data_IF_479704922830
#
_entry.id   IF_479704922830
#
_cell.length_a   1.000
_cell.length_b   1.000
_cell.length_c   1.000
_cell.angle_alpha   90.00
_cell.angle_beta   90.00
_cell.angle_gamma   90.00
#
_symmetry.space_group_name_H-M   'P 1'
#
loop_
_entity.id
_entity.type
_entity.pdbx_description
1 polymer ?
#
# COMPACT_ATOMS: atom_id res chain seq x y z
N UNK A 1 36.26 42.42 -61.86
CA UNK A 1 37.90 42.40 -61.90
C UNK A 1 37.55 41.67 -59.77
N UNK A 2 37.97 40.81 -59.99
CA UNK A 2 38.80 39.49 -60.04
C UNK A 2 39.33 38.72 -58.59
N UNK A 3 39.39 37.79 -58.44
CA UNK A 3 38.70 36.62 -58.84
C UNK A 3 38.87 35.63 -57.88
N UNK A 4 37.74 34.67 -57.84
CA UNK A 4 38.11 33.23 -57.20
C UNK A 4 38.66 32.38 -58.68
N UNK A 5 39.13 31.28 -58.37
CA UNK A 5 39.08 29.95 -57.14
C UNK A 5 40.12 28.83 -56.73
N UNK A 6 39.97 27.74 -56.22
CA UNK A 6 40.62 26.66 -55.63
C UNK A 6 41.14 26.14 -56.61
N UNK A 7 41.98 24.87 -55.43
CA UNK A 7 42.44 23.60 -56.12
C UNK A 7 41.88 22.97 -54.57
N UNK A 8 41.44 21.98 -54.90
CA UNK A 8 41.27 20.33 -54.96
C UNK A 8 42.87 19.54 -55.38
N UNK A 9 42.74 18.60 -54.32
CA UNK A 9 42.31 17.34 -54.05
C UNK A 9 43.43 16.13 -53.23
N UNK A 10 42.88 15.07 -53.41
CA UNK A 10 42.29 14.19 -52.93
C UNK A 10 41.75 13.29 -51.61
N UNK A 11 40.83 12.45 -51.11
CA UNK A 11 40.23 12.30 -50.32
C UNK A 11 40.77 10.38 -50.75
N UNK A 12 41.81 9.24 -49.68
CA UNK A 12 42.06 8.22 -49.63
C UNK A 12 41.38 7.56 -49.11
N UNK A 13 40.56 6.28 -49.14
CA UNK A 13 39.61 5.46 -49.02
C UNK A 13 40.05 4.16 -48.35
N UNK A 14 39.57 3.73 -47.42
CA UNK A 14 39.83 2.03 -46.76
C UNK A 14 39.61 2.56 -45.35
N UNK A 15 38.42 1.78 -44.81
CA UNK A 15 38.11 0.06 -45.08
C UNK A 15 36.93 -0.17 -44.06
N UNK A 16 35.96 -1.12 -44.38
CA UNK A 16 35.08 -1.07 -43.51
C UNK A 16 35.57 -2.46 -42.53
N UNK A 17 35.27 -2.34 -41.00
CA UNK A 17 35.24 -3.96 -40.19
C UNK A 17 34.34 -3.03 -38.75
N UNK A 18 32.99 -3.43 -38.81
CA UNK A 18 32.72 -4.73 -38.27
C UNK A 18 32.58 -4.26 -36.93
N UNK A 19 31.52 -3.98 -36.15
CA UNK A 19 31.24 -4.50 -35.46
C UNK A 19 31.44 -4.46 -33.62
N UNK A 20 31.02 -3.44 -32.51
CA UNK A 20 30.99 -3.96 -31.34
C UNK A 20 29.79 -3.23 -31.01
N UNK A 21 28.63 -3.98 -30.71
CA UNK A 21 27.22 -3.67 -30.32
C UNK A 21 27.69 -3.00 -28.83
N UNK A 22 27.16 -2.03 -28.92
CA UNK A 22 26.59 -1.21 -27.34
C UNK A 22 25.30 -1.91 -27.37
N UNK A 23 25.16 -3.49 -26.11
CA UNK A 23 24.36 -3.92 -25.62
C UNK A 23 23.68 -2.58 -24.62
N UNK A 24 22.23 -2.50 -24.46
CA UNK A 24 22.43 -2.33 -23.23
C UNK A 24 22.38 -2.69 -22.13
N UNK A 25 23.70 -1.90 -21.43
CA UNK A 25 24.13 -2.04 -19.75
C UNK A 25 23.17 -2.40 -18.78
N UNK A 26 23.24 -3.66 -19.02
CA UNK A 26 22.34 -4.26 -17.31
C UNK A 26 22.38 -3.36 -16.48
N UNK A 27 20.77 -3.04 -15.96
CA UNK A 27 20.98 -2.24 -15.16
C UNK A 27 21.37 -2.68 -13.55
N UNK A 28 22.49 -2.15 -12.78
CA UNK A 28 23.27 -2.38 -11.74
C UNK A 28 22.02 -3.04 -10.97
N UNK A 29 22.06 -4.22 -9.97
CA UNK A 29 21.59 -4.36 -8.72
C UNK A 29 21.80 -3.25 -8.29
N UNK A 30 20.55 -2.68 -7.13
CA UNK A 30 20.69 -1.40 -6.14
C UNK A 30 21.56 -1.50 -5.12
N UNK A 31 22.84 -0.45 -5.22
CA UNK A 31 24.34 -0.81 -4.74
C UNK A 31 24.27 -0.97 -3.45
N UNK A 32 24.52 -2.35 -3.03
CA UNK A 32 24.30 -3.26 -1.70
C UNK A 32 25.49 -2.20 -0.82
N UNK A 33 26.14 -1.82 -1.10
CA UNK A 33 27.26 -0.73 -0.31
C UNK A 33 26.66 0.08 -0.04
N UNK A 34 25.99 0.95 -0.69
CA UNK A 34 24.51 2.23 0.41
C UNK A 34 23.69 1.58 1.11
N UNK A 35 23.37 0.36 0.65
CA UNK A 35 22.61 -0.25 1.63
C UNK A 35 22.98 -0.79 3.15
N UNK A 36 24.19 -1.25 2.78
CA UNK A 36 24.97 -1.56 4.09
C UNK A 36 25.63 -0.22 4.87
N UNK A 37 25.78 0.65 4.14
CA UNK A 37 26.17 2.21 4.71
C UNK A 37 25.22 2.28 5.57
N UNK A 38 24.12 2.41 5.04
CA UNK A 38 22.84 2.97 5.47
C UNK A 38 22.61 2.13 6.99
N UNK A 39 22.58 0.42 6.42
CA UNK A 39 22.11 0.39 8.17
C UNK A 39 22.88 0.41 8.79
N UNK A 40 24.48 0.26 8.51
CA UNK A 40 25.34 0.77 9.83
C UNK A 40 25.22 1.86 10.52
N UNK A 41 25.10 2.94 9.62
CA UNK A 41 24.93 4.19 9.99
C UNK A 41 23.70 4.19 10.77
N UNK A 42 22.81 3.53 10.72
CA UNK A 42 21.09 4.00 11.38
C UNK A 42 21.57 2.79 12.63
N UNK A 43 22.24 1.62 12.88
CA UNK A 43 22.69 1.19 13.79
C UNK A 43 23.87 2.18 14.80
N UNK A 44 24.51 2.44 14.52
CA UNK A 44 25.32 3.78 14.99
C UNK A 44 24.80 4.75 15.39
N UNK A 45 23.70 5.73 15.01
CA UNK A 45 22.70 6.32 14.72
C UNK A 45 21.96 6.26 16.62
N UNK A 46 21.16 4.58 16.51
CA UNK A 46 20.55 4.06 17.31
C UNK A 46 21.12 4.29 18.83
N UNK A 47 22.51 3.49 18.51
CA UNK A 47 23.39 3.31 19.72
C UNK A 47 23.43 4.68 20.28
N UNK A 48 23.59 5.43 19.82
CA UNK A 48 24.02 6.92 20.33
C UNK A 48 22.51 7.70 21.38
N UNK A 49 21.55 7.44 20.75
CA UNK A 49 20.45 7.78 20.99
C UNK A 49 19.99 6.94 22.52
N UNK A 50 20.11 5.58 22.71
CA UNK A 50 19.76 4.82 23.53
C UNK A 50 21.13 5.12 24.34
N UNK A 51 22.29 5.52 24.18
CA UNK A 51 23.05 6.10 25.72
C UNK A 51 24.09 4.63 25.93
N UNK A 52 25.31 4.66 26.34
CA UNK A 52 25.88 3.89 27.68
C UNK A 52 24.95 3.29 28.81
N UNK A 53 24.56 2.49 28.87
CA UNK A 53 23.74 1.62 30.25
C UNK A 53 22.38 2.01 30.12
N UNK A 54 21.67 2.05 28.68
CA UNK A 54 20.53 1.56 28.43
C UNK A 54 19.91 0.05 28.47
N UNK A 55 19.27 -0.60 28.58
CA UNK A 55 18.45 -1.84 28.60
C UNK A 55 18.13 -2.43 27.32
N UNK A 56 18.40 -1.48 26.19
CA UNK A 56 18.29 -1.70 24.87
C UNK A 56 19.59 -2.85 24.57
N UNK A 57 19.29 -3.93 23.91
CA UNK A 57 20.11 -5.28 23.56
C UNK A 57 21.39 -4.30 22.56
N UNK A 58 22.50 -4.89 22.36
CA UNK A 58 23.77 -4.72 21.93
C UNK A 58 23.91 -4.68 20.37
N UNK A 59 22.74 -5.46 19.88
CA UNK A 59 22.44 -5.38 18.66
C UNK A 59 21.64 -4.95 17.67
N UNK A 60 21.12 -3.76 16.74
CA UNK A 60 19.69 -3.57 16.15
C UNK A 60 19.59 -4.77 15.33
N UNK A 61 18.29 -4.41 15.36
CA UNK A 61 16.60 -5.32 15.33
C UNK A 61 16.22 -4.66 13.26
N UNK A 62 16.12 -5.27 12.59
CA UNK A 62 15.37 -4.92 11.09
C UNK A 62 14.16 -4.92 11.52
N UNK A 63 13.36 -4.28 12.28
CA UNK A 63 11.73 -4.39 12.03
C UNK A 63 10.95 -4.60 10.33
N UNK A 64 11.86 -3.48 9.82
CA UNK A 64 11.35 -3.65 8.09
C UNK A 64 12.38 -3.40 7.10
N UNK A 65 12.82 -4.16 6.12
CA UNK A 65 13.46 -4.20 5.17
C UNK A 65 12.52 -4.03 3.65
N UNK A 66 12.15 -2.85 2.96
CA UNK A 66 12.04 -3.15 1.45
C UNK A 66 12.39 -1.98 1.03
N UNK A 67 12.87 -1.89 -0.92
CA UNK A 67 13.68 -1.41 -1.27
C UNK A 67 13.57 0.12 -1.11
N UNK A 68 12.36 0.76 -1.06
CA UNK A 68 12.55 2.02 -0.55
C UNK A 68 12.29 2.62 0.96
N UNK A 69 12.00 1.32 2.01
CA UNK A 69 11.89 1.40 3.51
C UNK A 69 12.59 0.96 4.09
N UNK A 70 13.37 1.70 4.80
CA UNK A 70 14.33 0.58 6.34
C UNK A 70 13.31 1.27 7.42
N UNK A 71 13.68 0.44 8.87
CA UNK A 71 13.10 0.36 10.18
C UNK A 71 13.77 -0.30 10.93
N UNK A 72 14.65 0.02 11.71
CA UNK A 72 15.50 -0.66 12.48
C UNK A 72 15.26 -0.32 14.13
N UNK A 73 15.22 -0.79 14.94
CA UNK A 73 15.15 -0.83 16.58
C UNK A 73 16.21 -1.25 16.97
N UNK A 74 16.41 -0.53 18.40
CA UNK A 74 17.60 -0.54 19.47
C UNK A 74 16.58 -0.93 20.50
N UNK A 75 16.20 -1.12 20.97
CA UNK A 75 16.28 -1.15 22.81
C UNK A 75 14.49 -0.30 22.82
N UNK A 76 14.01 0.93 23.61
CA UNK A 76 13.00 1.63 22.87
C UNK A 76 12.97 2.67 22.21
N UNK A 77 14.06 2.64 20.80
CA UNK A 77 13.95 3.70 19.95
C UNK A 77 14.09 3.00 18.67
N UNK A 78 13.49 3.28 17.72
CA UNK A 78 13.00 3.01 16.23
C UNK A 78 13.58 4.31 15.48
N UNK A 79 14.34 3.77 14.44
CA UNK A 79 14.72 4.81 13.81
C UNK A 79 14.15 3.83 12.13
N UNK A 80 13.41 5.03 11.11
CA UNK A 80 12.92 5.05 10.16
C UNK A 80 14.03 5.69 8.97
N UNK A 81 14.40 5.21 8.04
CA UNK A 81 15.10 5.47 7.05
C UNK A 81 14.13 6.25 5.82
N UNK A 82 13.80 7.68 5.74
CA UNK A 82 12.86 7.94 5.03
C UNK A 82 12.83 7.51 3.24
N UNK A 83 12.12 7.75 2.55
CA UNK A 83 12.06 7.51 0.86
C UNK A 83 13.33 8.55 0.19
N UNK A 84 14.36 7.98 -0.61
CA UNK A 84 15.06 8.52 -1.55
C UNK A 84 14.75 9.96 -2.04
N UNK A 85 15.20 11.11 -1.90
CA UNK A 85 14.78 12.33 -2.84
C UNK A 85 13.39 12.36 -2.44
N UNK A 86 12.92 12.24 -0.88
CA UNK A 86 12.29 13.08 -0.23
C UNK A 86 12.38 14.84 -0.20
N UNK A 87 11.37 15.21 -0.30
CA UNK A 87 11.88 16.79 -0.26
C UNK A 87 11.83 17.11 1.32
N UNK A 88 12.88 17.79 1.52
CA UNK A 88 13.58 17.97 3.60
C UNK A 88 12.26 18.99 3.97
N UNK A 89 12.27 20.13 2.93
CA UNK A 89 11.31 20.99 3.61
C UNK A 89 10.11 20.37 3.96
N UNK A 90 9.03 19.57 3.46
CA UNK A 90 7.98 19.03 3.60
C UNK A 90 8.39 18.17 4.56
N UNK A 91 9.43 16.62 4.96
CA UNK A 91 9.75 16.13 5.77
C UNK A 91 9.93 16.84 6.80
N UNK A 92 10.56 17.75 7.28
CA UNK A 92 10.66 19.27 8.37
C UNK A 92 9.48 19.24 9.04
N UNK A 93 8.32 19.64 7.90
CA UNK A 93 7.46 20.07 8.42
C UNK A 93 6.21 19.24 8.78
N UNK A 94 6.37 17.72 8.55
CA UNK A 94 5.63 16.28 8.99
C UNK A 94 6.33 16.38 10.31
N UNK A 95 7.60 16.30 10.73
CA UNK A 95 8.25 15.82 11.87
C UNK A 95 7.68 16.70 12.88
N UNK A 96 7.92 18.25 12.46
CA UNK A 96 7.72 19.35 13.12
C UNK A 96 6.10 19.13 14.03
N UNK A 97 5.10 18.82 12.85
CA UNK A 97 3.52 18.65 13.19
C UNK A 97 3.30 17.58 14.43
N UNK A 98 4.05 16.23 13.81
CA UNK A 98 3.84 14.62 14.24
C UNK A 98 4.24 15.22 16.27
N UNK A 99 5.46 16.15 16.18
CA UNK A 99 5.76 16.91 17.72
C UNK A 99 5.15 17.56 17.79
N UNK A 100 3.57 18.22 17.32
CA UNK A 100 3.15 19.44 17.80
C UNK A 100 1.60 18.88 19.18
N UNK A 101 2.61 19.42 20.15
CA UNK A 101 1.16 18.91 21.43
C UNK A 101 0.20 19.13 20.96
N UNK A 102 -0.50 19.70 19.85
CA UNK A 102 -1.87 19.48 19.79
C UNK A 102 -2.37 18.51 19.08
N UNK A 103 -1.43 17.73 18.75
CA UNK A 103 -1.40 16.03 17.91
C UNK A 103 -0.54 15.13 18.92
N UNK A 104 -0.80 14.86 19.90
CA UNK A 104 0.01 14.10 21.07
C UNK A 104 -0.65 13.21 21.21
N UNK A 105 -2.30 13.50 21.12
CA UNK A 105 -3.13 12.70 21.32
C UNK A 105 -3.29 12.23 20.20
N UNK A 106 -2.91 11.86 19.16
CA UNK A 106 -3.30 11.27 17.95
C UNK A 106 -2.15 10.36 17.02
N UNK A 107 -0.92 11.46 16.72
CA UNK A 107 0.29 10.98 16.19
C UNK A 107 0.69 10.42 17.69
N UNK A 108 1.84 9.64 17.45
CA UNK A 108 3.52 9.31 17.77
C UNK A 108 4.33 10.57 17.77
N UNK A 109 4.80 11.23 18.74
CA UNK A 109 5.95 12.22 18.99
C UNK A 109 7.38 11.62 18.04
N UNK A 110 8.03 12.01 16.88
CA UNK A 110 9.46 12.00 17.31
C UNK A 110 10.25 12.04 18.72
N UNK A 111 11.49 11.23 18.75
CA UNK A 111 12.11 11.54 18.94
C UNK A 111 13.48 13.09 19.09
N UNK A 112 13.93 13.59 19.90
CA UNK A 112 14.90 14.24 19.16
C UNK A 112 15.94 13.91 18.69
N UNK A 113 16.94 14.07 17.66
CA UNK A 113 17.77 13.59 16.87
C UNK A 113 19.28 13.83 17.52
N UNK A 114 20.53 13.57 17.78
CA UNK A 114 21.64 14.09 17.94
C UNK A 114 22.52 14.96 16.95
N UNK A 115 22.79 16.20 16.65
CA UNK A 115 23.28 16.56 15.61
C UNK A 115 22.09 16.99 14.39
N UNK A 116 20.89 16.80 14.25
CA UNK A 116 20.06 16.93 13.95
C UNK A 116 19.61 17.98 12.95
N UNK A 117 19.23 17.85 11.86
CA UNK A 117 18.60 18.88 11.37
C UNK A 117 17.24 18.37 10.97
N UNK A 118 16.75 19.37 10.36
CA UNK A 118 15.12 19.10 9.47
C UNK A 118 14.18 19.37 11.33
N UNK A 119 14.43 20.52 12.07
CA UNK A 119 13.68 21.15 13.06
C UNK A 119 14.20 19.93 14.29
N UNK A 120 14.83 19.50 14.38
CA UNK A 120 15.58 18.49 15.08
C UNK A 120 15.14 16.83 15.35
N UNK A 121 14.86 16.97 13.89
CA UNK A 121 14.15 15.21 14.33
C UNK A 121 14.60 14.23 13.38
N UNK A 122 15.61 14.69 12.29
CA UNK A 122 16.23 13.70 11.31
C UNK A 122 17.44 13.88 11.02
N UNK A 123 18.27 13.07 10.88
CA UNK A 123 19.73 13.35 10.75
C UNK A 123 20.03 12.80 8.85
N UNK A 124 20.99 13.05 8.30
CA UNK A 124 21.57 12.54 7.36
C UNK A 124 22.42 11.12 7.41
N UNK A 125 22.01 9.91 6.87
CA UNK A 125 22.66 8.63 6.96
C UNK A 125 22.79 8.00 6.08
N UNK A 126 23.87 7.39 5.48
CA UNK A 126 23.75 6.43 4.30
C UNK A 126 23.40 7.22 3.22
N UNK A 127 23.29 9.08 3.23
CA UNK A 127 22.81 9.64 1.58
C UNK A 127 21.46 9.56 1.78
N UNK A 128 20.47 9.02 3.28
CA UNK A 128 19.33 8.91 3.41
C UNK A 128 18.30 9.96 4.69
N UNK A 129 17.61 10.53 4.58
CA UNK A 129 16.89 10.73 5.85
C UNK A 129 16.17 9.90 6.82
N UNK A 130 17.06 10.01 8.12
CA UNK A 130 16.46 9.26 9.21
C UNK A 130 16.01 10.27 10.77
N UNK A 131 14.82 9.64 10.55
CA UNK A 131 14.12 9.88 11.95
C UNK A 131 13.88 9.23 13.15
N UNK A 132 13.94 9.17 14.05
CA UNK A 132 13.76 8.68 15.33
C UNK A 132 12.85 8.64 16.21
N UNK A 133 12.28 7.81 16.67
CA UNK A 133 10.63 7.56 17.73
C UNK A 133 10.46 6.38 18.77
N UNK A 134 10.05 6.72 20.08
CA UNK A 134 9.76 5.17 20.61
C UNK A 134 8.68 4.40 20.16
N UNK A 135 9.67 3.20 20.56
CA UNK A 135 9.21 1.84 20.21
C UNK A 135 7.65 1.74 20.79
N UNK A 136 7.20 1.69 20.31
CA UNK A 136 5.43 0.68 20.32
C UNK A 136 5.04 -0.31 19.53
N UNK A 137 3.91 -1.52 20.39
CA UNK A 137 3.89 -2.71 19.84
C UNK A 137 2.84 -1.89 18.65
N UNK A 138 3.43 -2.45 17.34
CA UNK A 138 2.75 -2.74 15.87
C UNK A 138 1.65 -3.94 16.28
N UNK A 139 0.45 -3.75 15.29
CA UNK A 139 -0.27 -5.08 15.51
C UNK A 139 0.37 -6.15 14.72
N UNK A 140 0.48 -7.10 15.10
CA UNK A 140 0.73 -8.58 13.86
C UNK A 140 0.12 -9.43 13.34
N UNK A 141 0.28 -9.77 12.73
CA UNK A 141 -0.58 -10.70 11.43
C UNK A 141 -1.83 -11.48 11.95
N UNK A 142 -1.21 -11.91 13.16
CA UNK A 142 -2.71 -12.59 14.08
C UNK A 142 -3.34 -12.24 14.39
N UNK A 143 -3.25 -10.75 14.71
CA UNK A 143 -4.19 -9.75 15.46
C UNK A 143 -5.03 -9.29 14.27
N UNK A 144 -5.44 -9.68 13.26
CA UNK A 144 -6.20 -9.23 12.47
C UNK A 144 -8.02 -9.25 12.97
N UNK A 145 -7.78 -9.88 13.54
CA UNK A 145 -9.72 -10.31 14.05
C UNK A 145 -9.85 -9.57 15.21
N UNK A 146 -8.62 -9.16 15.93
CA UNK A 146 -8.93 -8.34 17.48
C UNK A 146 -8.43 -6.98 17.19
N UNK A 147 -8.27 -6.60 15.76
CA UNK A 147 -7.78 -5.38 15.37
C UNK A 147 -8.57 -3.84 16.30
N UNK A 148 -7.80 -3.25 16.51
CA UNK A 148 -8.28 -2.19 17.69
C UNK A 148 -9.43 -1.11 16.35
N UNK A 149 -10.19 -1.17 15.35
CA UNK A 149 -10.75 -0.62 14.69
C UNK A 149 -11.31 0.75 15.26
N UNK A 150 -12.37 0.63 17.13
CA UNK A 150 -12.62 1.70 17.03
C UNK A 150 -11.53 2.33 18.05
N UNK A 151 -10.42 2.11 18.37
CA UNK A 151 -9.46 3.13 18.96
C UNK A 151 -8.61 3.40 17.12
N UNK A 152 -8.34 3.21 16.34
CA UNK A 152 -8.43 3.78 14.95
C UNK A 152 -9.40 4.52 14.88
N UNK A 153 -10.58 4.53 14.78
CA UNK A 153 -11.44 5.45 14.36
C UNK A 153 -11.16 6.64 15.40
N UNK A 154 -11.13 6.54 16.84
CA UNK A 154 -10.68 7.70 17.65
C UNK A 154 -9.72 8.49 17.06
N UNK A 155 -8.61 7.66 16.83
CA UNK A 155 -7.59 8.49 16.73
C UNK A 155 -7.79 9.34 15.36
N UNK A 156 -7.90 8.79 14.33
CA UNK A 156 -8.50 9.74 13.14
C UNK A 156 -9.30 10.61 13.55
N UNK A 157 -10.79 10.73 14.10
CA UNK A 157 -11.03 11.76 14.35
C UNK A 157 -10.21 12.84 15.31
N UNK A 158 -9.52 12.11 16.13
CA UNK A 158 -8.83 13.07 17.26
C UNK A 158 -7.84 13.98 16.11
N UNK A 159 -7.11 12.83 15.44
CA UNK A 159 -6.31 13.93 13.94
C UNK A 159 -6.46 14.74 12.96
N UNK A 160 -8.08 14.47 12.96
CA UNK A 160 -8.74 15.11 11.88
C UNK A 160 -9.50 16.35 12.76
N UNK A 161 -9.75 16.72 13.68
CA UNK A 161 -10.47 17.97 14.64
C UNK A 161 -9.38 18.60 15.33
N UNK A 162 -7.70 18.19 15.54
CA UNK A 162 -6.99 18.90 16.47
C UNK A 162 -6.79 20.42 15.08
N UNK A 163 -6.73 21.61 15.85
CA UNK A 163 -5.86 22.39 15.17
C UNK A 163 -4.79 22.24 14.31
N UNK A 164 -4.86 22.58 13.19
CA UNK A 164 -3.96 22.26 12.04
C UNK A 164 -2.28 23.05 11.95
N UNK A 165 -1.20 22.58 12.87
CA UNK A 165 -0.42 23.45 12.93
C UNK A 165 0.19 24.63 11.62
N UNK A 166 0.69 25.78 11.63
CA UNK A 166 0.95 26.49 10.65
C UNK A 166 2.50 25.65 9.73
N UNK A 167 3.12 25.10 9.85
CA UNK A 167 4.07 24.64 8.93
C UNK A 167 3.73 23.66 8.15
N UNK A 168 2.96 22.89 8.27
CA UNK A 168 2.06 21.67 7.89
C UNK A 168 1.05 22.41 6.70
N UNK A 169 -0.01 23.32 7.19
CA UNK A 169 -0.80 23.81 6.75
C UNK A 169 -1.15 24.53 5.11
N UNK A 170 0.46 24.21 4.11
CA UNK A 170 0.31 24.52 2.92
C UNK A 170 0.59 23.27 2.40
N UNK A 171 1.10 22.14 2.90
CA UNK A 171 0.98 20.60 2.19
C UNK A 171 0.01 20.15 2.28
N UNK A 172 -0.42 19.63 0.86
CA UNK A 172 -1.28 18.78 0.86
C UNK A 172 -1.04 17.27 1.20
N UNK A 173 -1.80 16.58 1.69
CA UNK A 173 -1.58 15.28 1.80
C UNK A 173 -1.77 14.46 0.60
N UNK A 174 -1.25 13.47 0.24
CA UNK A 174 -1.62 12.48 -1.17
C UNK A 174 -1.78 10.86 -0.71
N UNK A 175 -3.45 10.71 -0.45
CA UNK A 175 -4.29 9.76 -0.30
C UNK A 175 -4.01 8.80 -1.37
N UNK A 176 -3.82 9.27 -2.97
CA UNK A 176 -3.70 8.79 -3.86
C UNK A 176 -2.76 8.40 -4.48
N UNK A 177 -1.33 8.61 -4.04
CA UNK A 177 0.27 8.60 -4.36
C UNK A 177 0.33 7.04 -5.35
N UNK A 178 -0.06 6.61 -4.51
CA UNK A 178 0.05 4.81 -5.04
C UNK A 178 -0.91 4.50 -6.60
N UNK A 179 -1.97 5.03 -6.69
CA UNK A 179 -2.95 5.48 -7.52
C UNK A 179 -2.50 4.98 -8.72
N UNK A 180 -1.66 6.33 -9.50
CA UNK A 180 -1.17 6.36 -10.75
C UNK A 180 -0.01 5.58 -11.12
N UNK A 181 1.12 5.28 -10.57
CA UNK A 181 1.73 4.54 -10.11
C UNK A 181 0.95 2.41 -10.50
N UNK A 182 0.52 2.56 -10.04
CA UNK A 182 -0.30 1.31 -9.50
C UNK A 182 -1.02 0.73 -11.13
N UNK A 183 -1.58 2.01 -11.68
CA UNK A 183 -2.65 1.89 -12.74
C UNK A 183 -1.51 1.74 -13.84
N UNK A 184 -0.71 2.73 -13.79
CA UNK A 184 0.48 2.60 -14.90
C UNK A 184 1.41 1.53 -14.93
N UNK A 185 1.31 0.53 -13.87
CA UNK A 185 2.61 -0.68 -13.60
C UNK A 185 1.39 -1.61 -14.36
N UNK A 186 0.39 -1.62 -14.39
CA UNK A 186 -1.01 -2.32 -14.79
C UNK A 186 -0.89 -1.88 -16.71
N UNK A 187 -1.01 -0.93 -16.69
CA UNK A 187 -1.08 -0.71 -17.98
C UNK A 187 0.32 -0.99 -19.00
N UNK A 188 1.42 -0.77 -18.33
CA UNK A 188 2.91 -1.26 -19.37
C UNK A 188 2.59 -3.00 -19.31
N UNK A 189 2.28 -3.37 -18.98
CA UNK A 189 2.42 -5.06 -18.34
C UNK A 189 1.54 -5.84 -19.59
N UNK A 190 1.11 -5.39 -20.07
CA UNK A 190 0.48 -5.80 -21.49
C UNK A 190 1.14 -5.25 -22.79
N UNK A 191 1.71 -4.38 -22.74
CA UNK A 191 2.55 -3.95 -24.09
C UNK A 191 3.48 -4.88 -24.35
N UNK A 192 3.70 -5.95 -23.39
CA UNK A 192 5.02 -7.05 -23.19
C UNK A 192 4.67 -8.79 -23.64
N UNK A 193 3.37 -8.47 -23.55
CA UNK A 193 2.74 -10.14 -24.85
C UNK A 193 2.60 -10.20 -26.16
N UNK A 194 3.63 -10.75 -27.02
CA UNK A 194 3.73 -10.79 -27.80
C UNK A 194 2.27 -11.26 -28.86
N UNK A 195 1.76 -10.36 -29.86
CA UNK A 195 0.75 -10.45 -30.11
C UNK A 195 0.20 -12.47 -30.67
N UNK A 196 -0.84 -12.65 -29.49
CA UNK A 196 -1.78 -14.01 -30.21
C UNK A 196 -1.73 -14.18 -31.61
N UNK A 197 -1.03 -14.98 -32.27
CA UNK A 197 -1.09 -15.45 -33.74
C UNK A 197 -2.60 -15.50 -33.47
N UNK A 198 -3.47 -14.34 -34.79
CA UNK A 198 -4.85 -14.44 -34.99
C UNK A 198 -5.14 -15.52 -35.47
N UNK A 199 -6.82 -15.99 -34.81
CA UNK A 199 -7.12 -17.42 -35.28
C UNK A 199 -7.18 -17.51 -36.44
N UNK A 200 -6.77 -18.66 -37.47
CA UNK A 200 -7.13 -18.54 -39.27
C UNK A 200 -8.80 -18.62 -39.05
N UNK A 201 -9.19 -17.93 -39.99
CA UNK A 201 -10.44 -17.81 -40.20
C UNK A 201 -10.59 -18.93 -40.99
N UNK A 202 -11.68 -19.92 -40.77
CA UNK A 202 -12.51 -20.99 -41.54
C UNK A 202 -14.10 -20.75 -41.23
N UNK A 203 -14.63 -20.50 -42.72
CA UNK A 203 -15.78 -20.92 -43.20
C UNK A 203 -17.06 -20.89 -42.47
N UNK A 204 -17.83 -19.41 -42.67
CA UNK A 204 -18.91 -19.26 -42.39
C UNK A 204 -19.78 -20.36 -43.82
N UNK A 205 -21.18 -20.38 -43.95
CA UNK A 205 -22.15 -21.06 -44.88
C UNK A 205 -23.36 -19.49 -44.05
N UNK A 206 -24.06 -19.20 -44.88
CA UNK A 206 -25.53 -17.75 -44.60
C UNK A 206 -26.79 -18.81 -44.45
N UNK A 207 -27.47 -18.09 -43.93
CA UNK A 207 -29.21 -18.01 -44.03
C UNK A 207 -29.50 -18.15 -42.69
N UNK A 208 -30.62 -17.75 -41.97
CA UNK A 208 -31.75 -16.88 -42.23
C UNK A 208 -32.52 -16.12 -41.58
N UNK A 209 -32.97 -15.17 -41.66
CA UNK A 209 -34.20 -14.18 -40.53
C UNK A 209 -35.04 -14.44 -40.14
N UNK A 210 -35.87 -14.34 -38.66
CA UNK A 210 -36.91 -14.68 -37.72
C UNK A 210 -37.94 -14.62 -38.09
N UNK A 211 -38.85 -15.69 -37.26
CA UNK A 211 -39.81 -15.43 -36.48
C UNK A 211 -40.36 -14.83 -35.78
N UNK A 212 -41.60 -13.50 -35.16
CA UNK A 212 -41.71 -13.16 -33.95
C UNK A 212 -42.72 -13.64 -33.27
N UNK A 213 -42.47 -13.18 -31.77
CA UNK A 213 -43.81 -13.77 -30.73
C UNK A 213 -44.10 -15.42 -30.58
N UNK A 214 -44.34 -16.02 -29.48
CA UNK A 214 -44.79 -15.57 -27.97
C UNK A 214 -44.70 -16.32 -26.87
N UNK A 215 -44.71 -16.41 -25.78
CA UNK A 215 -44.87 -17.15 -24.66
C UNK A 215 -44.01 -18.11 -23.37
N UNK A 216 -44.03 -17.42 -22.57
CA UNK A 216 -43.74 -17.19 -20.80
C UNK A 216 -42.53 -17.74 -20.34
N UNK A 217 -42.34 -16.71 -19.08
CA UNK A 217 -41.40 -16.89 -17.92
C UNK A 217 -39.85 -17.48 -18.10
N UNK A 218 -38.94 -16.52 -18.13
CA UNK A 218 -38.05 -16.74 -17.22
C UNK A 218 -36.96 -15.53 -17.00
N UNK A 219 -36.93 -14.90 -15.68
CA UNK A 219 -36.07 -13.99 -15.41
C UNK A 219 -34.74 -14.39 -15.67
N UNK A 220 -33.90 -14.71 -16.53
CA UNK A 220 -32.88 -15.57 -16.29
C UNK A 220 -31.57 -14.04 -16.55
N UNK A 221 -31.15 -13.89 -15.61
CA UNK A 221 -30.06 -12.61 -15.78
C UNK A 221 -29.09 -12.56 -16.81
N UNK A 222 -29.05 -11.73 -17.72
CA UNK A 222 -27.96 -11.87 -18.74
C UNK A 222 -26.46 -11.94 -18.59
N UNK A 223 -25.57 -12.71 -18.77
CA UNK A 223 -24.14 -12.66 -18.32
C UNK A 223 -23.55 -11.57 -18.91
N UNK A 224 -23.16 -10.31 -17.87
CA UNK A 224 -22.16 -9.96 -18.51
C UNK A 224 -20.64 -10.03 -19.33
N UNK A 225 -21.02 -10.08 -20.57
CA UNK A 225 -19.76 -10.95 -21.27
C UNK A 225 -18.22 -10.20 -20.77
N UNK A 226 -18.04 -11.31 -19.72
CA UNK A 226 -16.23 -11.29 -19.77
C UNK A 226 -15.08 -10.63 -20.07
N UNK A 227 -14.72 -9.21 -19.69
CA UNK A 227 -14.31 -8.76 -19.97
C UNK A 227 -12.54 -9.57 -18.66
N UNK A 228 -11.47 -9.29 -19.10
CA UNK A 228 -10.43 -9.56 -18.19
C UNK A 228 -9.92 -8.97 -17.07
N UNK A 229 -9.91 -9.52 -15.57
CA UNK A 229 -9.52 -8.58 -14.91
C UNK A 229 -8.82 -7.54 -14.86
N UNK A 230 -7.93 -7.12 -15.47
CA UNK A 230 -7.38 -6.07 -15.74
C UNK A 230 -7.88 -5.16 -16.69
N UNK A 231 -8.94 -5.71 -17.67
CA UNK A 231 -10.14 -4.92 -18.41
C UNK A 231 -11.06 -4.29 -17.54
N UNK A 232 -11.45 -5.25 -16.37
CA UNK A 232 -12.49 -4.56 -15.46
C UNK A 232 -11.61 -3.59 -14.44
N UNK A 233 -10.82 -3.58 -14.10
CA UNK A 233 -9.75 -2.46 -12.95
C UNK A 233 -9.35 -1.35 -13.94
N UNK A 234 -9.01 -1.75 -15.29
CA UNK A 234 -9.01 -0.24 -16.18
C UNK A 234 -10.04 0.95 -16.67
N UNK A 235 -11.50 -0.12 -16.43
CA UNK A 235 -12.57 0.44 -16.90
C UNK A 235 -13.33 0.59 -15.30
N UNK A 236 -13.11 0.27 -14.39
CA UNK A 236 -13.27 1.13 -13.31
C UNK A 236 -12.59 2.41 -13.18
N UNK A 237 -11.32 2.26 -13.60
CA UNK A 237 -10.14 3.59 -12.86
C UNK A 237 -11.11 4.43 -14.02
N UNK A 238 -11.42 4.24 -15.06
CA UNK A 238 -12.05 5.70 -16.23
C UNK A 238 -13.48 5.69 -15.93
N UNK A 239 -14.22 5.05 -15.13
CA UNK A 239 -15.65 5.48 -14.44
C UNK A 239 -14.89 6.22 -13.02
N UNK A 240 -14.19 6.42 -12.81
CA UNK A 240 -14.15 7.16 -10.89
C UNK A 240 -14.24 8.75 -12.05
N UNK A 241 -15.26 9.46 -11.16
CA UNK A 241 -15.36 10.64 -11.04
C UNK A 241 -14.15 11.91 -11.46
N UNK A 242 -14.15 12.81 -12.19
CA UNK A 242 -13.52 13.72 -13.04
C UNK A 242 -12.42 13.99 -11.69
N UNK A 243 -11.06 14.80 -11.92
CA UNK A 243 -9.79 15.21 -11.51
C UNK A 243 -10.45 16.04 -10.25
N UNK A 244 -10.82 16.62 -10.08
CA UNK A 244 -11.32 17.58 -8.98
C UNK A 244 -12.45 16.81 -8.15
N UNK A 245 -12.79 15.90 -8.25
CA UNK A 245 -14.37 15.49 -7.26
C UNK A 245 -13.02 14.11 -6.64
N UNK A 246 -12.19 13.73 -7.74
CA UNK A 246 -11.18 12.87 -6.83
C UNK A 246 -10.00 13.98 -5.91
N UNK A 247 -9.95 15.27 -5.85
CA UNK A 247 -9.08 15.93 -5.48
C UNK A 247 -8.76 15.73 -3.86
N UNK A 248 -7.53 15.77 -3.75
CA UNK A 248 -7.11 15.18 -1.92
C UNK A 248 -8.12 16.45 -1.30
N UNK A 249 -8.23 17.84 -1.89
CA UNK A 249 -9.46 18.84 -0.87
C UNK A 249 -10.54 18.59 -1.94
N UNK A 250 -11.22 18.17 -1.17
CA UNK A 250 -12.82 17.65 -1.92
C UNK A 250 -13.89 19.45 -2.25
N UNK A 251 -14.51 19.86 -3.29
CA UNK A 251 -15.29 20.96 -3.09
C UNK A 251 -16.25 20.69 -2.26
N UNK A 252 -16.91 21.68 -1.33
CA UNK A 252 -17.81 21.58 -0.64
C UNK A 252 -17.80 20.24 1.11
N UNK A 253 -16.49 20.34 0.78
CA UNK A 253 -16.22 18.60 2.27
C UNK A 253 -15.10 20.10 2.86
N UNK A 254 -15.15 19.31 4.17
CA UNK A 254 -14.09 19.91 5.19
C UNK A 254 -12.55 19.55 4.86
N UNK A 255 -11.98 20.20 5.14
CA UNK A 255 -10.39 20.69 4.92
C UNK A 255 -9.71 20.47 6.28
N UNK A 256 -9.35 19.78 6.35
CA UNK A 256 -8.13 19.31 7.78
C UNK A 256 -7.03 18.67 7.32
N UNK A 257 -6.26 19.05 8.87
CA UNK A 257 -4.77 18.12 8.70
C UNK A 257 -5.56 15.90 8.62
N UNK A 258 -5.13 15.68 7.72
CA UNK A 258 -5.51 13.98 7.48
C UNK A 258 -3.80 13.09 7.33
N UNK A 259 -4.27 11.98 7.50
CA UNK A 259 -2.88 11.14 7.87
C UNK A 259 -2.88 11.10 5.77
N UNK A 260 -3.67 10.79 4.85
CA UNK A 260 -3.06 10.13 3.80
C UNK A 260 -2.63 9.09 3.49
N UNK A 261 -2.22 8.03 3.94
CA UNK A 261 -2.27 7.00 3.28
C UNK A 261 -2.73 5.88 4.91
N UNK A 262 -3.18 6.16 5.76
CA UNK A 262 -3.60 5.07 6.82
C UNK A 262 -3.77 3.55 7.03
N UNK A 263 -3.22 2.96 7.63
CA UNK A 263 -3.61 1.59 7.78
C UNK A 263 -3.24 0.47 8.98
N UNK A 264 -4.15 -0.60 9.43
CA UNK A 264 -3.77 -0.77 10.99
C UNK A 264 -2.82 -0.82 11.22
N UNK A 265 -1.76 -1.18 10.03
CA UNK A 265 -0.52 -1.93 10.30
C UNK A 265 0.75 -0.37 10.64
N UNK A 266 -0.14 1.02 11.00
CA UNK A 266 0.63 2.07 11.61
C UNK A 266 -0.09 2.70 12.45
N UNK A 267 -0.52 1.72 13.03
CA UNK A 267 -0.62 1.93 14.80
C UNK A 267 0.04 1.05 15.88
N UNK A 268 0.48 2.10 16.24
CA UNK A 268 1.36 1.79 17.59
C UNK A 268 0.98 1.18 19.03
N UNK A 269 0.73 1.14 20.00
CA UNK A 269 0.84 0.86 21.07
C UNK A 269 1.93 1.08 22.23
N UNK A 270 2.00 2.24 22.72
CA UNK A 270 2.90 2.28 23.93
C UNK A 270 2.48 2.82 25.13
N UNK A 271 3.11 1.82 25.86
CA UNK A 271 3.07 1.63 27.12
C UNK A 271 2.78 3.00 28.18
N UNK A 272 3.00 4.35 27.70
CA UNK A 272 2.75 5.90 28.63
C UNK A 272 1.34 6.12 27.73
N UNK A 273 1.32 5.84 26.23
CA UNK A 273 0.40 6.63 25.72
C UNK A 273 -0.75 6.15 25.26
N UNK A 274 -0.66 4.69 25.05
CA UNK A 274 -1.82 3.39 24.51
C UNK A 274 -1.28 3.50 23.00
N UNK A 275 -2.78 3.79 22.09
CA UNK A 275 -2.36 3.63 20.55
C UNK A 275 -2.50 4.94 20.12
N UNK A 276 -1.42 4.77 19.14
CA UNK A 276 -0.63 6.00 18.26
C UNK A 276 -1.04 5.88 17.13
N UNK A 277 -0.69 6.65 15.79
CA UNK A 277 -0.89 6.54 14.41
C UNK A 277 0.75 6.99 14.10
N UNK A 278 1.05 6.07 13.64
CA UNK A 278 2.83 6.28 12.61
C UNK A 278 2.91 7.00 11.44
N UNK A 279 3.76 6.81 10.77
CA UNK A 279 3.89 6.88 9.40
C UNK A 279 3.36 8.07 8.84
N UNK A 280 4.27 9.25 9.18
CA UNK A 280 3.76 10.79 8.58
C UNK A 280 3.98 10.94 7.09
N UNK A 281 4.56 10.04 6.86
CA UNK A 281 5.24 10.35 5.23
C UNK A 281 4.28 10.91 4.29
N UNK A 282 2.69 11.02 4.13
CA UNK A 282 1.72 11.41 3.06
C UNK A 282 0.97 12.27 4.46
N UNK A 283 1.13 13.09 5.33
CA UNK A 283 0.51 13.80 6.20
C UNK A 283 0.63 15.07 5.81
N UNK A 284 -0.77 15.62 5.69
CA UNK A 284 -0.94 17.01 4.93
C UNK A 284 -2.65 17.57 5.15
N UNK A 285 -2.94 18.09 4.38
CA UNK A 285 -4.24 18.92 4.40
C UNK A 285 -4.89 18.36 3.39
N UNK A 286 -6.30 17.93 3.46
CA UNK A 286 -6.99 17.04 2.65
C UNK A 286 -8.62 17.11 3.22
N UNK A 287 -9.24 16.48 2.15
CA UNK A 287 -10.66 16.04 3.13
C UNK A 287 -10.66 14.92 3.95
N UNK A 288 -10.95 14.56 4.99
CA UNK A 288 -11.03 13.50 5.94
C UNK A 288 -11.88 12.36 5.45
N UNK A 289 -12.59 11.89 4.66
CA UNK A 289 -12.63 10.90 3.97
C UNK A 289 -11.76 9.89 3.39
N UNK A 290 -10.92 10.61 2.95
CA UNK A 290 -9.55 9.76 2.39
C UNK A 290 -8.94 8.84 3.34
N UNK A 291 -8.72 9.18 4.66
CA UNK A 291 -8.45 8.20 4.99
C UNK A 291 -9.37 7.53 5.58
N UNK A 292 -10.63 7.45 5.51
CA UNK A 292 -11.99 6.88 6.06
C UNK A 292 -12.52 5.87 4.60
N UNK A 293 -11.44 6.34 4.04
CA UNK A 293 -11.10 5.68 2.46
C UNK A 293 -10.86 3.85 2.24
N UNK A 294 -9.92 3.45 3.14
CA UNK A 294 -9.49 1.76 3.36
C UNK A 294 -10.31 0.94 3.99
N UNK A 295 -11.03 1.60 5.16
CA UNK A 295 -12.09 0.64 6.02
C UNK A 295 -13.31 0.41 5.03
N UNK A 296 -13.40 1.69 3.75
CA UNK A 296 -14.90 1.67 3.66
C UNK A 296 -14.34 0.92 1.80
N UNK A 297 -13.56 0.79 1.27
CA UNK A 297 -13.41 0.18 0.05
C UNK A 297 -13.29 -1.93 0.50
N UNK A 298 -12.54 -2.06 1.69
CA UNK A 298 -12.69 -3.44 2.49
C UNK A 298 -13.75 -3.53 2.54
N UNK A 299 -15.20 -3.16 3.44
CA UNK A 299 -16.57 -2.86 3.42
C UNK A 299 -16.61 -3.38 2.41
N UNK A 300 -17.07 -2.55 1.17
CA UNK A 300 -17.43 -2.29 -0.03
C UNK A 300 -16.95 -3.98 -0.68
N UNK A 301 -15.72 -4.44 -0.80
CA UNK A 301 -15.09 -5.42 -1.15
C UNK A 301 -15.68 -6.49 -0.80
N UNK A 302 -16.22 -6.41 0.64
CA UNK A 302 -16.77 -7.88 1.62
C UNK A 302 -15.80 -8.29 2.48
N UNK A 303 -14.83 -7.38 2.73
CA UNK A 303 -13.63 -7.70 3.35
C UNK A 303 -13.91 -7.54 5.16
N UNK A 304 -14.69 -6.35 5.04
CA UNK A 304 -14.90 -6.10 6.59
C UNK A 304 -15.99 -6.08 6.79
N UNK A 305 -16.39 -7.25 7.75
CA UNK A 305 -17.56 -7.36 8.50
C UNK A 305 -18.56 -6.15 8.57
N UNK A 306 -19.83 -6.05 8.68
CA UNK A 306 -20.75 -5.13 8.59
C UNK A 306 -20.70 -4.41 10.26
N UNK A 307 -20.42 -5.21 11.16
CA UNK A 307 -20.82 -5.06 12.52
C UNK A 307 -19.47 -4.14 13.02
N UNK A 308 -18.32 -4.06 12.33
CA UNK A 308 -16.71 -3.80 12.35
C UNK A 308 -17.28 -2.28 12.03
N UNK A 309 -17.28 -2.58 10.45
CA UNK A 309 -17.88 -1.13 9.74
C UNK A 309 -18.86 -0.16 11.07
N UNK A 310 -20.11 -0.59 10.77
CA UNK A 310 -20.60 0.22 11.74
C UNK A 310 -20.17 0.66 13.06
N UNK A 311 -19.43 0.40 14.11
CA UNK A 311 -18.46 0.54 14.99
C UNK A 311 -17.58 1.30 15.04
N UNK A 312 -17.28 1.28 13.95
CA UNK A 312 -15.90 2.05 13.31
C UNK A 312 -16.54 3.41 13.05
N UNK A 313 -17.85 3.15 11.70
CA UNK A 313 -18.49 4.65 11.53
C UNK A 313 -18.95 5.35 13.03
N UNK A 314 -19.52 4.83 14.00
CA UNK A 314 -20.10 4.86 15.23
C UNK A 314 -19.28 5.67 15.94
N UNK A 315 -17.87 5.40 16.29
CA UNK A 315 -16.96 5.47 17.31
C UNK A 315 -16.08 6.45 16.38
N UNK A 316 -15.73 6.97 15.44
CA UNK A 316 -15.74 8.40 14.52
C UNK A 316 -16.59 9.45 14.81
N UNK A 317 -18.08 9.05 14.48
CA UNK A 317 -18.94 10.30 14.87
C UNK A 317 -18.83 10.59 15.95
N UNK A 318 -19.16 9.41 17.39
CA UNK A 318 -18.74 9.74 18.47
C UNK A 318 -17.65 10.45 19.08
N UNK A 319 -16.46 10.57 18.43
CA UNK A 319 -15.33 11.15 18.44
C UNK A 319 -15.29 12.57 18.14
N UNK A 320 -16.49 12.85 17.35
CA UNK A 320 -16.50 14.40 16.47
C UNK A 320 -15.54 14.41 15.06
N UNK A 321 -15.78 12.98 14.51
CA UNK A 321 -15.13 13.17 13.18
C UNK A 321 -15.55 13.92 12.25
N UNK A 322 -15.05 15.00 11.38
CA UNK A 322 -15.58 15.83 10.47
C UNK A 322 -15.93 14.95 9.21
N UNK A 323 -15.39 14.08 8.88
CA UNK A 323 -15.79 13.31 7.70
C UNK A 323 -17.06 12.80 7.23
N UNK A 324 -17.79 12.79 8.53
CA UNK A 324 -18.99 12.27 8.33
C UNK A 324 -20.12 13.04 8.59
N UNK A 325 -21.53 13.15 8.44
CA UNK A 325 -22.70 14.10 9.12
C UNK A 325 -22.35 13.08 10.55
N UNK A 326 -23.05 13.79 11.35
CA UNK A 326 -23.57 13.13 13.18
C UNK A 326 -24.58 11.82 12.44
N UNK A 327 -25.35 11.60 11.92
CA UNK A 327 -26.40 10.68 11.52
C UNK A 327 -26.11 9.97 9.86
N UNK A 328 -26.57 9.23 9.75
CA UNK A 328 -27.73 9.10 8.23
C UNK A 328 -26.69 8.48 7.35
N UNK A 329 -26.77 8.13 6.55
CA UNK A 329 -25.55 7.20 5.51
C UNK A 329 -24.07 8.34 4.95
N UNK A 330 -22.98 7.13 5.53
CA UNK A 330 -21.85 7.68 5.64
C UNK A 330 -21.52 7.48 3.85
N UNK A 331 -21.79 6.84 3.00
CA UNK A 331 -21.26 6.86 1.66
C UNK A 331 -21.37 7.82 0.73
N UNK A 332 -22.31 9.27 1.07
CA UNK A 332 -22.55 10.41 0.38
C UNK A 332 -20.75 10.87 0.63
N UNK A 333 -20.05 10.56 1.52
CA UNK A 333 -18.59 10.97 2.12
C UNK A 333 -17.62 9.70 1.37
N UNK A 334 -17.68 9.23 1.53
CA UNK A 334 -16.75 7.81 1.58
C UNK A 334 -16.86 6.70 0.01
N UNK A 335 -17.78 7.18 -0.58
CA UNK A 335 -17.89 6.10 -1.98
C UNK A 335 -17.04 6.49 -3.25
N UNK A 336 -16.45 7.72 -3.50
CA UNK A 336 -15.27 8.12 -4.34
C UNK A 336 -14.21 7.90 -3.60
N UNK A 337 -14.11 8.25 -2.31
CA UNK A 337 -12.43 7.37 -1.77
C UNK A 337 -12.26 5.86 -1.75
N UNK A 338 -13.53 4.99 -1.48
CA UNK A 338 -13.55 3.87 -1.61
C UNK A 338 -13.19 3.24 -2.52
N UNK A 339 -14.20 3.61 -3.67
CA UNK A 339 -13.42 3.26 -4.79
C UNK A 339 -12.36 3.10 -5.53
N UNK A 340 -11.67 4.44 -5.64
CA UNK A 340 -9.98 5.31 -5.73
C UNK A 340 -9.49 3.99 -5.05
N UNK A 341 -9.62 3.47 -3.72
CA UNK A 341 -8.87 2.64 -3.02
C UNK A 341 -8.75 1.13 -3.27
N UNK A 342 -10.29 0.70 -4.14
CA UNK A 342 -10.77 -0.49 -4.62
C UNK A 342 -9.55 -0.70 -5.79
N UNK A 343 -9.60 -0.03 -6.28
CA UNK A 343 -9.18 0.06 -7.82
C UNK A 343 -7.75 0.72 -8.07
N UNK A 344 -7.06 0.94 -7.35
CA UNK A 344 -5.52 0.90 -6.41
C UNK A 344 -5.47 -0.72 -5.92
N UNK A 345 -5.88 -0.71 -5.41
CA UNK A 345 -6.21 -2.19 -4.64
C UNK A 345 -5.83 -3.15 -5.72
N UNK A 346 -7.06 -3.51 -6.52
CA UNK A 346 -6.81 -4.66 -7.91
C UNK A 346 -5.84 -4.05 -8.67
N UNK A 347 -5.59 -3.07 -9.00
CA UNK A 347 -4.67 -2.97 -9.82
C UNK A 347 -3.39 -3.35 -9.13
N UNK A 348 -2.37 -3.27 -8.29
CA UNK A 348 -1.51 -4.09 -7.32
C UNK A 348 -1.69 -5.25 -6.80
N UNK A 349 -2.70 -6.02 -6.66
CA UNK A 349 -3.24 -6.95 -7.01
C UNK A 349 -2.50 -8.04 -8.13
N UNK A 350 -2.84 -7.71 -9.30
CA UNK A 350 -2.81 -8.12 -10.61
C UNK A 350 -1.32 -7.76 -11.12
N UNK A 351 -0.87 -6.77 -10.55
CA UNK A 351 1.03 -6.38 -10.87
C UNK A 351 1.70 -7.44 -10.28
N UNK A 352 1.14 -7.78 -9.02
CA UNK A 352 2.22 -8.16 -7.88
C UNK A 352 2.21 -10.20 -8.19
N UNK A 353 0.95 -10.53 -8.40
CA UNK A 353 0.39 -11.78 -8.84
C UNK A 353 1.10 -12.01 -10.38
N UNK A 354 1.44 -11.76 -10.83
CA UNK A 354 1.83 -11.81 -12.50
C UNK A 354 3.21 -12.49 -12.40
N UNK A 355 3.69 -13.42 -12.87
CA UNK A 355 4.78 -13.92 -13.23
C UNK A 355 5.90 -13.12 -13.93
N UNK A 356 6.89 -12.48 -12.83
CA UNK A 356 7.68 -11.43 -13.64
C UNK A 356 8.69 -12.40 -14.19
N UNK A 357 9.61 -12.72 -15.64
CA UNK A 357 10.59 -12.74 -16.32
C UNK A 357 11.38 -12.82 -16.02
N UNK A 358 12.37 -13.13 -14.27
CA UNK A 358 13.29 -13.59 -13.87
C UNK A 358 12.93 -14.61 -12.93
N UNK A 359 12.53 -15.77 -12.95
CA UNK A 359 12.36 -16.81 -12.05
C UNK A 359 13.02 -17.74 -12.27
N UNK A 360 14.45 -17.46 -11.71
CA UNK A 360 15.73 -18.30 -12.38
C UNK A 360 16.55 -18.27 -10.86
N UNK A 361 16.42 -17.24 -10.05
CA UNK A 361 17.31 -17.36 -9.05
C UNK A 361 16.65 -17.36 -7.11
N UNK A 362 15.75 -17.08 -7.33
CA UNK A 362 14.77 -17.58 -5.79
C UNK A 362 14.29 -18.50 -4.66
N UNK A 363 15.45 -19.46 -5.02
CA UNK A 363 16.18 -20.22 -4.08
C UNK A 363 16.85 -19.55 -3.08
N UNK A 364 15.88 -19.38 -1.71
CA UNK A 364 16.65 -18.78 -0.82
C UNK A 364 16.96 -17.71 -0.36
N UNK A 365 15.63 -16.76 -0.25
CA UNK A 365 15.51 -15.65 0.85
C UNK A 365 13.75 -15.78 0.89
N UNK A 366 13.19 -15.97 2.10
CA UNK A 366 12.05 -15.88 2.53
C UNK A 366 10.73 -15.25 1.67
N UNK A 367 9.70 -15.46 1.42
CA UNK A 367 8.22 -15.12 0.97
C UNK A 367 7.84 -14.72 2.05
N UNK A 368 7.31 -13.37 2.01
CA UNK A 368 6.33 -12.32 3.00
C UNK A 368 5.95 -11.57 1.86
N UNK A 369 4.49 -12.16 1.75
CA UNK A 369 3.33 -11.52 1.11
C UNK A 369 2.09 -12.47 0.88
N UNK A 370 1.13 -12.27 2.18
CA UNK A 370 -0.21 -12.91 2.05
C UNK A 370 0.08 -15.02 2.26
N UNK A 371 -0.45 -15.34 2.59
CA UNK A 371 -0.90 -16.71 3.34
C UNK A 371 -0.13 -17.89 3.62
N UNK A 372 0.44 -17.87 4.95
CA UNK A 372 0.40 -19.31 5.13
C UNK A 372 0.17 -19.41 7.12
N UNK A 373 -1.05 -20.49 7.43
CA UNK A 373 -0.85 -21.22 8.70
C UNK A 373 -2.00 -22.23 8.53
N UNK A 374 -2.12 -23.13 7.99
CA UNK A 374 -2.66 -24.39 8.47
C UNK A 374 -2.08 -25.53 8.69
N UNK A 375 -1.64 -26.32 9.74
CA UNK A 375 -1.28 -27.16 9.79
C UNK A 375 0.12 -27.10 10.50
N UNK A 376 0.70 -27.34 11.84
CA UNK A 376 1.25 -28.69 12.02
C UNK A 376 2.21 -28.46 13.13
N UNK A 377 2.20 -28.44 14.26
CA UNK A 377 3.60 -28.77 15.28
C UNK A 377 4.49 -27.93 16.15
N UNK A 378 5.25 -28.50 17.64
CA UNK A 378 4.49 -29.85 18.04
C UNK A 378 3.79 -29.05 19.64
N UNK A 379 3.52 -29.53 20.78
CA UNK A 379 3.10 -29.69 21.58
C UNK A 379 4.11 -30.05 23.29
N UNK A 380 3.97 -29.14 23.60
CA UNK A 380 4.74 -29.50 25.04
C UNK A 380 4.19 -27.78 26.27
N UNK A 381 3.87 -28.19 27.34
CA UNK A 381 3.19 -29.42 28.01
C UNK A 381 2.61 -28.50 29.48
N UNK A 382 1.50 -28.98 29.71
CA UNK A 382 0.73 -28.44 31.09
C UNK A 382 0.24 -29.62 31.55
N UNK A 383 0.62 -29.91 32.80
CA UNK A 383 -0.14 -31.03 33.25
C UNK A 383 -1.00 -30.89 34.28
N UNK A 384 -1.98 -31.49 34.49
CA UNK A 384 -3.21 -32.31 35.65
C UNK A 384 -3.83 -31.04 35.56
N UNK A 385 -5.47 -31.66 35.32
CA UNK A 385 -6.28 -32.26 36.64
C UNK A 385 -7.53 -32.88 36.00
N UNK A 386 -7.72 -33.60 36.12
CA UNK A 386 -9.35 -34.74 36.47
C UNK A 386 -10.09 -34.65 35.33
N UNK A 387 -9.43 -36.54 34.72
CA UNK A 387 -11.05 -36.97 34.10
C UNK A 387 -12.14 -36.99 35.32
N UNK A 388 -13.93 -37.41 34.70
CA UNK A 388 -13.57 -38.59 33.67
C UNK A 388 -14.68 -38.49 32.76
N UNK A 389 -14.72 -39.40 31.65
CA UNK A 389 -15.18 -40.68 30.90
C UNK A 389 -16.59 -40.08 30.40
N UNK A 390 -16.48 -40.61 29.18
CA UNK A 390 -17.77 -40.36 28.31
C UNK A 390 -17.49 -40.79 27.20
N UNK A 391 -17.29 -41.82 26.21
CA UNK A 391 -17.99 -42.03 24.75
C UNK A 391 -17.61 -41.72 23.55
N UNK A 392 -16.81 -42.58 22.67
CA UNK A 392 -16.15 -42.21 21.46
C UNK A 392 -17.21 -42.33 20.61
N UNK A 393 -16.82 -41.53 19.53
CA UNK A 393 -17.38 -42.14 17.83
C UNK A 393 -16.68 -41.47 16.85
N UNK A 394 -15.94 -42.04 16.40
CA UNK A 394 -14.69 -42.21 15.19
C UNK A 394 -15.76 -41.62 13.98
N UNK A 395 -15.01 -40.69 13.05
CA UNK A 395 -15.89 -39.86 12.12
C UNK A 395 -14.68 -39.40 10.86
N UNK A 396 -13.74 -40.04 9.92
CA UNK A 396 -13.18 -39.92 9.20
C UNK A 396 -13.77 -38.81 8.02
N UNK A 397 -12.46 -38.25 7.18
CA UNK A 397 -12.54 -37.39 6.40
C UNK A 397 -11.96 -36.08 6.14
N UNK A 398 -10.26 -36.23 5.93
CA UNK A 398 -9.51 -34.99 5.72
C UNK A 398 -9.54 -34.78 4.28
N UNK A 399 -10.12 -33.49 4.02
CA UNK A 399 -9.98 -32.41 2.78
C UNK A 399 -8.75 -31.69 2.77
N UNK A 400 -7.97 -31.52 1.87
CA UNK A 400 -6.68 -30.77 2.36
C UNK A 400 -6.60 -29.32 1.58
N UNK A 401 -6.64 -27.68 2.40
CA UNK A 401 -6.42 -26.56 2.06
C UNK A 401 -5.87 -26.68 1.30
N UNK A 402 -5.88 -26.66 -0.09
CA UNK A 402 -4.62 -25.86 -1.25
C UNK A 402 -4.89 -24.44 -1.60
N UNK A 403 -3.95 -24.03 -1.62
CA UNK A 403 -4.02 -22.65 -1.68
C UNK A 403 -4.87 -22.04 -3.07
N UNK A 404 -6.24 -21.68 -3.26
CA UNK A 404 -6.48 -21.32 -4.33
C UNK A 404 -6.22 -20.31 -5.10
N UNK A 405 -5.10 -20.00 -5.92
CA UNK A 405 -4.72 -19.29 -7.16
C UNK A 405 -5.86 -19.65 -8.22
N UNK A 406 -6.62 -18.64 -8.31
CA UNK A 406 -7.47 -18.30 -9.31
C UNK A 406 -6.68 -18.30 -10.71
N UNK A 407 -7.91 -18.41 -11.99
CA UNK A 407 -7.67 -18.13 -13.63
C UNK A 407 -6.79 -17.00 -13.91
N UNK A 408 -6.81 -15.83 -13.11
CA UNK A 408 -5.60 -14.71 -12.84
C UNK A 408 -4.58 -14.62 -12.28
N UNK A 409 -4.17 -15.57 -11.43
CA UNK A 409 -3.26 -15.87 -10.55
C UNK A 409 -3.14 -14.77 -9.18
N UNK A 410 -4.49 -13.97 -8.95
CA UNK A 410 -4.74 -13.47 -7.55
C UNK A 410 -5.29 -14.42 -6.47
N UNK A 411 -4.55 -13.87 -5.18
CA UNK A 411 -5.39 -14.68 -3.93
C UNK A 411 -6.65 -14.51 -3.68
N UNK A 412 -7.30 -14.61 -2.88
CA UNK A 412 -8.33 -13.95 -2.35
C UNK A 412 -8.75 -12.82 -2.43
N UNK A 413 -7.78 -11.93 -1.63
CA UNK A 413 -7.82 -10.79 -1.44
C UNK A 413 -8.14 -9.22 -2.85
N UNK A 414 -7.01 -10.17 -3.46
CA UNK A 414 -7.31 -9.56 -4.96
C UNK A 414 -8.43 -9.77 -5.71
N UNK A 415 -9.03 -11.14 -5.64
CA UNK A 415 -10.01 -11.31 -6.20
C UNK A 415 -11.10 -10.50 -5.86
N UNK A 416 -11.27 -10.33 -4.36
CA UNK A 416 -12.29 -9.30 -3.84
C UNK A 416 -12.24 -8.14 -4.54
N UNK A 417 -11.07 -7.51 -4.63
CA UNK A 417 -11.40 -6.08 -5.21
C UNK A 417 -11.30 -6.05 -6.32
N UNK A 418 -10.98 -6.84 -7.96
CA UNK A 418 -11.17 -6.96 -8.94
C UNK A 418 -12.52 -7.40 -9.00
N UNK A 419 -13.40 -8.22 -8.12
CA UNK A 419 -15.01 -8.34 -8.51
C UNK A 419 -15.72 -7.07 -7.92
N UNK A 420 -15.06 -6.50 -6.64
CA UNK A 420 -15.55 -4.82 -6.89
C UNK A 420 -15.45 -3.93 -7.82
N UNK A 421 -14.13 -4.07 -8.76
CA UNK A 421 -14.55 -2.94 -9.83
C UNK A 421 -15.54 -3.77 -10.90
N UNK A 422 -15.64 -4.89 -11.06
CA UNK A 422 -16.58 -5.46 -12.02
C UNK A 422 -18.01 -4.35 -11.36
N UNK A 423 -18.38 -5.05 -9.89
CA UNK A 423 -19.48 -4.22 -9.91
C UNK A 423 -20.24 -2.69 -9.77
N UNK A 424 -18.71 -2.00 -9.83
CA UNK A 424 -18.61 -0.48 -9.82
C UNK A 424 -19.18 -0.52 -11.02
N UNK A 425 -19.01 -1.50 -12.35
CA UNK A 425 -19.46 -0.54 -14.04
C UNK A 425 -21.10 -1.31 -14.13
N UNK A 426 -21.31 -2.37 -13.24
CA UNK A 426 -22.96 -2.46 -13.54
C UNK A 426 -23.76 -1.90 -12.93
#
# INVERSE_FOLDING_TARGET
MDGTPARTTPAGRATSAAGEANGPLAAAPPDATAARTLLDGMAALAARLVGPGGDGGEAVEVISRRHDRLVVRRGGVVLKAHQAGVDPAALAARLLAAADPCLAAALLAPLPVPGAELGGYAARVGGRWVSAWPFGVALGPDDADDAPWEQAAALLARLHTAPCPTGIAALAAHPRRRLAPAVEALRRQAATLPPAAAPAVAGAPKTARPPAAEGAQAAGGVPVSGGSARDAVLAAYRALPDRDAVATARPGRPVTLIHGDWHLGQLVRTDSDGWRLVDIDDLGVGDPAWDLARPAAWFAAGLLPPAVWARFVDTYRAAGGPALSTDGDPWPAVDVPARTLVVEYAARALTASLPTASDGDRDRVGHDVYENSAAGGPRESRRDLGEPDGDRQEGDGRDGDGDGVGPDGLDSLGHAFVTCCRRMLS
#
